data_IF_948085061853
#
_entry.id   IF_948085061853
#
_cell.length_a   1.000
_cell.length_b   1.000
_cell.length_c   1.000
_cell.angle_alpha   90.00
_cell.angle_beta   90.00
_cell.angle_gamma   90.00
#
_symmetry.space_group_name_H-M   'P 1'
#
loop_
_entity.id
_entity.type
_entity.pdbx_description
1 polymer ?
#
# COMPACT_ATOMS: atom_id res chain seq x y z
N UNK A 1 -3.04 -15.02 -9.93
CA UNK A 1 -4.39 -16.00 -10.26
C UNK A 1 -4.78 -17.07 -10.70
N UNK A 2 -3.77 -17.46 -12.09
CA UNK A 2 -4.29 -19.06 -12.39
C UNK A 2 -3.91 -20.02 -11.38
N UNK A 3 -2.69 -19.86 -11.02
CA UNK A 3 -1.86 -21.11 -10.36
C UNK A 3 -2.42 -21.06 -8.93
N UNK A 4 -2.45 -20.17 -8.28
CA UNK A 4 -3.01 -20.11 -6.51
C UNK A 4 -4.64 -19.91 -6.66
N UNK A 5 -5.76 -18.86 -7.54
CA UNK A 5 -6.70 -18.47 -7.04
C UNK A 5 -7.73 -18.96 -8.41
N UNK A 6 -7.36 -19.89 -9.04
CA UNK A 6 -8.50 -20.67 -9.50
C UNK A 6 -8.83 -20.13 -11.08
N UNK A 7 -8.08 -19.24 -11.73
CA UNK A 7 -8.63 -18.02 -12.82
C UNK A 7 -8.19 -19.04 -13.81
N UNK A 8 -9.21 -19.31 -14.86
CA UNK A 8 -9.22 -20.31 -16.04
C UNK A 8 -7.94 -20.55 -17.08
N UNK A 9 -7.61 -19.52 -17.28
CA UNK A 9 -6.14 -18.86 -18.06
C UNK A 9 -5.85 -17.54 -17.69
N UNK A 10 -4.84 -17.29 -18.69
CA UNK A 10 -3.63 -16.00 -18.44
C UNK A 10 -4.84 -14.94 -18.82
N UNK A 11 -5.53 -15.28 -19.91
CA UNK A 11 -6.11 -14.19 -20.85
C UNK A 11 -7.40 -13.94 -20.30
N UNK A 12 -8.16 -14.82 -19.27
CA UNK A 12 -8.97 -14.34 -18.49
C UNK A 12 -8.61 -13.68 -16.76
N UNK A 13 -7.36 -13.89 -16.80
CA UNK A 13 -6.89 -13.31 -15.65
C UNK A 13 -6.28 -11.72 -15.49
N UNK A 14 -5.78 -11.35 -17.06
CA UNK A 14 -5.32 -10.37 -17.07
C UNK A 14 -5.64 -9.10 -16.67
N UNK A 15 -7.25 -9.11 -17.37
CA UNK A 15 -8.07 -7.67 -17.30
C UNK A 15 -8.36 -7.30 -15.95
N UNK A 16 -8.66 -8.70 -14.94
CA UNK A 16 -8.42 -8.52 -13.49
C UNK A 16 -7.60 -8.08 -12.83
N UNK A 17 -6.67 -8.46 -13.20
CA UNK A 17 -5.15 -8.26 -12.59
C UNK A 17 -4.97 -6.84 -12.91
N UNK A 18 -5.20 -6.42 -14.45
CA UNK A 18 -5.28 -5.38 -14.60
C UNK A 18 -5.59 -3.94 -13.74
N UNK A 19 -7.00 -4.13 -13.45
CA UNK A 19 -8.27 -3.55 -12.88
C UNK A 19 -7.47 -3.79 -11.63
N UNK A 20 -7.19 -4.68 -10.74
CA UNK A 20 -6.85 -4.25 -9.09
C UNK A 20 -5.49 -3.94 -9.25
N UNK A 21 -4.34 -3.50 -10.31
CA UNK A 21 -3.45 -2.95 -10.47
C UNK A 21 -3.92 -1.32 -10.15
N UNK A 22 -4.94 -0.65 -11.28
CA UNK A 22 -5.22 0.68 -11.19
C UNK A 22 -6.05 1.17 -10.02
N UNK A 23 -6.93 0.02 -9.53
CA UNK A 23 -7.25 0.41 -8.39
C UNK A 23 -6.63 1.05 -7.40
N UNK A 24 -5.38 0.37 -6.70
CA UNK A 24 -3.96 0.61 -5.95
C UNK A 24 -3.54 1.57 -6.79
N UNK A 25 -3.36 1.89 -7.34
CA UNK A 25 -2.94 3.40 -7.92
C UNK A 25 -3.35 4.54 -7.53
N UNK A 26 -4.98 3.96 -8.06
CA UNK A 26 -5.76 5.29 -7.78
C UNK A 26 -6.11 5.43 -6.47
N UNK A 27 -5.92 4.47 -5.52
CA UNK A 27 -6.01 5.03 -3.82
C UNK A 27 -4.24 5.72 -3.62
N UNK A 28 -3.61 5.28 -3.90
CA UNK A 28 -2.06 5.98 -4.11
C UNK A 28 -2.31 7.37 -4.34
N UNK A 29 -2.53 7.90 -5.20
CA UNK A 29 -2.97 9.30 -5.55
C UNK A 29 -3.07 10.28 -5.11
N UNK A 30 -4.23 9.70 -4.23
CA UNK A 30 -4.81 10.92 -3.10
C UNK A 30 -4.13 10.88 -1.53
N UNK A 31 -2.92 10.39 -1.77
CA UNK A 31 -1.72 10.18 -0.57
C UNK A 31 -0.50 10.62 -0.51
N UNK A 32 -0.25 11.73 0.45
CA UNK A 32 1.46 12.24 0.39
C UNK A 32 2.38 11.46 -0.12
N UNK A 33 3.61 11.71 -0.39
CA UNK A 33 4.63 10.71 -0.46
C UNK A 33 4.87 10.15 1.27
N UNK A 34 5.36 8.88 1.05
CA UNK A 34 5.69 7.89 2.88
C UNK A 34 5.01 8.37 3.08
N UNK A 35 3.22 8.00 2.54
CA UNK A 35 1.90 7.56 3.51
C UNK A 35 1.83 6.11 3.18
N UNK A 36 1.55 5.65 4.47
CA UNK A 36 1.88 3.99 4.60
C UNK A 36 0.06 3.56 4.61
N UNK A 37 -0.71 2.50 3.48
CA UNK A 37 -1.29 1.77 3.31
C UNK A 37 -1.41 0.55 3.35
N UNK A 38 -2.30 0.48 4.58
CA UNK A 38 -2.47 -0.75 5.17
C UNK A 38 -4.04 -1.27 4.69
N UNK A 39 -3.65 -2.93 3.69
CA UNK A 39 -5.38 -3.56 3.97
C UNK A 39 -5.31 -5.08 4.64
N UNK A 40 -6.71 -4.84 5.51
CA UNK A 40 -6.89 -6.07 5.84
C UNK A 40 -7.94 -6.51 5.33
N UNK A 41 -7.90 -8.09 5.06
CA UNK A 41 -8.80 -8.64 4.20
C UNK A 41 -9.24 -10.03 4.85
N UNK A 42 -10.19 -10.46 4.83
CA UNK A 42 -11.47 -11.04 5.32
C UNK A 42 -11.90 -12.20 4.48
N UNK A 43 -11.74 -13.12 4.52
CA UNK A 43 -12.88 -14.30 3.04
C UNK A 43 -14.36 -14.13 3.79
N UNK A 44 -15.71 -13.95 3.52
CA UNK A 44 -16.44 -14.25 4.25
C UNK A 44 -17.58 -15.25 2.97
N UNK A 45 -18.76 -15.37 3.46
CA UNK A 45 -19.44 -16.27 2.64
C UNK A 45 -19.84 -15.41 1.09
N UNK A 46 -20.08 -14.44 1.20
CA UNK A 46 -20.59 -13.18 -0.21
C UNK A 46 -19.44 -12.56 -0.48
N UNK A 47 -18.06 -12.93 -0.23
CA UNK A 47 -16.61 -12.82 -0.76
C UNK A 47 -15.45 -12.41 0.03
N UNK A 48 -14.70 -11.65 -0.11
CA UNK A 48 -13.52 -10.80 0.34
C UNK A 48 -14.27 -9.64 0.67
N UNK A 49 -14.15 -9.38 2.26
CA UNK A 49 -14.38 -7.97 2.80
C UNK A 49 -12.73 -7.58 3.08
N UNK A 50 -12.84 -6.17 2.85
CA UNK A 50 -11.26 -5.58 2.74
C UNK A 50 -11.80 -4.06 3.16
N UNK A 51 -10.91 -3.78 4.32
CA UNK A 51 -10.56 -2.79 5.30
C UNK A 51 -9.43 -1.84 5.21
N UNK A 52 -9.23 -0.31 4.68
CA UNK A 52 -8.29 0.40 4.62
C UNK A 52 -8.05 1.03 5.47
N UNK A 53 -6.51 1.33 6.05
CA UNK A 53 -6.04 2.38 6.93
C UNK A 53 -5.20 3.10 6.02
N UNK A 54 -5.19 4.29 6.29
CA UNK A 54 -4.25 5.28 5.79
C UNK A 54 -3.40 5.83 7.54
N UNK A 55 -2.24 5.87 7.26
CA UNK A 55 -1.17 5.93 8.38
C UNK A 55 -0.29 7.02 7.55
N UNK A 56 -0.43 8.57 8.14
CA UNK A 56 -0.11 9.86 7.49
C UNK A 56 1.79 9.39 7.49
N UNK A 57 2.86 10.08 6.96
CA UNK A 57 3.83 10.41 7.53
C UNK A 57 4.46 10.88 8.78
N UNK A 58 4.93 10.44 9.77
CA UNK A 58 4.99 11.69 10.97
C UNK A 58 6.52 12.69 10.33
N UNK A 59 6.51 14.09 10.44
CA UNK A 59 7.49 15.27 10.17
C UNK A 59 8.65 14.71 10.67
N UNK A 60 9.62 14.78 9.78
CA UNK A 60 10.84 14.51 10.56
C UNK A 60 11.10 15.79 11.57
N UNK A 61 11.42 15.59 12.85
CA UNK A 61 11.85 16.54 13.51
C UNK A 61 13.40 16.82 13.36
N UNK A 62 13.35 18.09 12.77
CA UNK A 62 14.72 18.97 12.60
C UNK A 62 15.83 18.36 14.11
N UNK A 63 15.03 17.99 14.90
CA UNK A 63 16.24 17.94 16.66
C UNK A 63 16.91 16.66 16.23
N UNK A 64 16.54 16.07 15.03
CA UNK A 64 17.21 14.56 15.22
C UNK A 64 18.33 14.60 14.32
N UNK A 65 18.68 15.95 13.34
CA UNK A 65 20.09 16.37 13.05
C UNK A 65 21.15 17.20 13.61
N UNK A 66 20.52 17.68 15.25
CA UNK A 66 21.49 18.65 15.90
C UNK A 66 21.83 17.73 16.92
N UNK A 67 22.42 16.51 16.58
CA UNK A 67 23.28 16.00 17.70
C UNK A 67 24.11 15.77 16.68
N UNK A 68 26.09 15.73 17.11
CA UNK A 68 27.17 15.72 16.33
C UNK A 68 27.60 16.87 15.79
N UNK A 69 27.48 17.77 16.21
CA UNK A 69 28.74 18.80 15.83
C UNK A 69 29.34 19.44 17.72
N UNK A 70 30.56 19.18 18.24
CA UNK A 70 30.94 19.31 18.68
C UNK A 70 32.26 19.73 18.19
N UNK A 71 32.65 21.27 18.10
CA UNK A 71 33.71 21.70 17.51
C UNK A 71 34.74 21.19 18.33
N UNK A 72 35.51 20.37 18.55
CA UNK A 72 36.87 19.76 19.26
C UNK A 72 37.54 20.94 18.85
N UNK A 73 38.09 21.82 20.76
CA UNK A 73 38.74 22.88 20.27
C UNK A 73 39.89 23.28 19.15
#
# INVERSE_FOLDING_TARGET
FVTYYGAPDLVAARPVASEELGHMAEMCDEHAANTLLTVSRELTEVGVRESFRVIEAQEADLGQFAIHGSLDE
#
